data_IF_335991167269
#
_entry.id   IF_335991167269
#
_cell.length_a   1.000
_cell.length_b   1.000
_cell.length_c   1.000
_cell.angle_alpha   90.00
_cell.angle_beta   90.00
_cell.angle_gamma   90.00
#
_symmetry.space_group_name_H-M   'P 1'
#
loop_
_entity.id
_entity.type
_entity.pdbx_description
1 polymer ?
2 non-polymer ?
3 non-polymer ?
4 water ?
#
# COMPACT_ATOMS: atom_id res chain seq x y z
N UNK A 4 15.98 -12.73 10.78
CA UNK A 4 15.29 -14.04 10.71
C UNK A 4 15.25 -14.57 9.28
N UNK A 5 15.82 -15.75 9.07
CA UNK A 5 15.85 -16.39 7.75
C UNK A 5 14.63 -17.28 7.54
N UNK A 6 14.42 -17.72 6.30
CA UNK A 6 13.11 -18.15 5.85
C UNK A 6 13.17 -19.39 4.95
N UNK A 7 12.58 -20.49 5.42
CA UNK A 7 12.49 -21.73 4.65
C UNK A 7 11.59 -21.52 3.44
N UNK A 8 11.50 -22.52 2.57
CA UNK A 8 10.40 -22.57 1.61
C UNK A 8 9.08 -23.02 2.24
N UNK A 9 9.15 -23.51 3.48
CA UNK A 9 7.94 -23.72 4.27
C UNK A 9 7.35 -22.38 4.68
N UNK A 10 8.20 -21.48 5.14
CA UNK A 10 7.81 -20.14 5.52
C UNK A 10 7.17 -19.38 4.36
N UNK A 11 7.78 -19.47 3.17
CA UNK A 11 7.24 -18.84 1.98
C UNK A 11 5.89 -19.43 1.59
N UNK A 12 5.77 -20.75 1.68
CA UNK A 12 4.53 -21.43 1.33
C UNK A 12 3.39 -20.99 2.23
N UNK A 13 3.68 -20.84 3.50
CA UNK A 13 2.70 -20.35 4.47
C UNK A 13 2.29 -18.93 4.16
N UNK A 14 3.27 -18.08 3.85
CA UNK A 14 3.03 -16.66 3.58
C UNK A 14 2.18 -16.45 2.33
N UNK A 15 2.52 -17.10 1.23
CA UNK A 15 1.69 -17.07 0.05
C UNK A 15 0.23 -17.46 0.36
N UNK A 16 0.05 -18.60 1.00
CA UNK A 16 -1.27 -19.03 1.47
C UNK A 16 -2.03 -17.97 2.27
N UNK A 17 -1.41 -17.44 3.33
CA UNK A 17 -2.11 -16.57 4.28
C UNK A 17 -2.14 -15.12 3.81
N UNK A 18 -1.44 -14.85 2.72
CA UNK A 18 -1.43 -13.51 2.16
C UNK A 18 -2.63 -13.36 1.23
N UNK A 19 -3.07 -14.48 0.65
CA UNK A 19 -4.27 -14.52 -0.18
C UNK A 19 -5.55 -14.71 0.62
N UNK A 20 -5.44 -15.39 1.76
CA UNK A 20 -6.56 -15.54 2.67
C UNK A 20 -6.08 -15.85 4.09
N UNK A 21 -6.31 -14.92 5.01
CA UNK A 21 -5.88 -15.07 6.39
C UNK A 21 -6.55 -16.26 7.08
N UNK A 22 -7.65 -16.73 6.49
CA UNK A 22 -8.53 -17.68 7.18
C UNK A 22 -8.38 -19.10 6.64
N UNK A 23 -7.50 -19.29 5.67
CA UNK A 23 -7.12 -20.64 5.24
C UNK A 23 -6.54 -21.42 6.43
N UNK A 24 -7.19 -22.53 6.78
CA UNK A 24 -6.96 -23.20 8.06
C UNK A 24 -5.60 -23.90 8.13
N UNK A 25 -4.93 -23.76 9.27
CA UNK A 25 -3.60 -24.33 9.48
C UNK A 25 -3.56 -25.82 9.18
N UNK A 26 -4.69 -26.48 9.37
CA UNK A 26 -4.80 -27.93 9.18
C UNK A 26 -4.89 -28.30 7.71
N UNK A 27 -5.21 -27.33 6.87
CA UNK A 27 -5.20 -27.51 5.42
C UNK A 27 -3.79 -27.33 4.83
N UNK A 28 -3.01 -26.44 5.45
CA UNK A 28 -1.64 -26.20 5.00
C UNK A 28 -0.70 -27.33 5.44
N UNK A 29 -0.99 -27.90 6.62
CA UNK A 29 -0.32 -29.11 7.08
C UNK A 29 -0.44 -30.25 6.07
N UNK A 30 -1.68 -30.54 5.67
CA UNK A 30 -1.93 -31.50 4.60
C UNK A 30 -1.16 -31.15 3.32
N UNK A 31 -1.06 -29.84 3.04
CA UNK A 31 -0.54 -29.38 1.76
C UNK A 31 0.99 -29.43 1.69
N UNK A 32 1.65 -29.11 2.81
CA UNK A 32 3.11 -29.08 2.84
C UNK A 32 3.71 -30.34 3.46
N UNK A 33 2.85 -31.25 3.91
CA UNK A 33 3.29 -32.47 4.58
C UNK A 33 4.06 -32.16 5.86
N UNK A 34 3.45 -31.37 6.73
CA UNK A 34 3.94 -31.16 8.08
C UNK A 34 2.77 -31.21 9.05
N UNK A 35 3.03 -30.97 10.33
CA UNK A 35 1.98 -31.00 11.34
C UNK A 35 1.27 -29.66 11.44
N UNK A 36 -0.05 -29.68 11.76
CA UNK A 36 -0.76 -28.46 12.12
C UNK A 36 0.00 -27.59 13.12
N UNK A 37 0.96 -28.18 13.82
CA UNK A 37 1.57 -27.56 14.98
C UNK A 37 2.83 -26.76 14.62
N UNK A 38 3.56 -27.22 13.62
CA UNK A 38 4.73 -26.49 13.13
C UNK A 38 4.28 -25.23 12.38
N UNK A 39 3.29 -25.40 11.51
CA UNK A 39 2.58 -24.28 10.89
C UNK A 39 2.16 -23.21 11.90
N UNK A 40 1.57 -23.63 13.00
CA UNK A 40 1.24 -22.66 14.05
C UNK A 40 2.50 -21.92 14.52
N UNK A 41 3.61 -22.65 14.59
CA UNK A 41 4.81 -22.13 15.25
C UNK A 41 5.64 -21.30 14.27
N UNK A 42 5.75 -21.76 13.04
CA UNK A 42 6.32 -20.97 11.94
C UNK A 42 5.69 -19.58 11.87
N UNK A 43 4.36 -19.53 11.78
CA UNK A 43 3.61 -18.28 11.77
C UNK A 43 3.95 -17.40 12.98
N UNK A 44 4.13 -18.03 14.14
CA UNK A 44 4.36 -17.32 15.39
C UNK A 44 5.77 -16.75 15.47
N UNK A 45 6.73 -17.47 14.90
CA UNK A 45 8.09 -16.97 14.79
C UNK A 45 8.14 -15.75 13.87
N UNK A 46 7.51 -15.86 12.69
CA UNK A 46 7.38 -14.74 11.76
C UNK A 46 6.67 -13.51 12.36
N UNK A 47 5.75 -13.72 13.29
CA UNK A 47 5.16 -12.60 14.01
C UNK A 47 6.16 -11.88 14.93
N UNK A 48 6.90 -12.63 15.72
CA UNK A 48 7.94 -12.04 16.59
C UNK A 48 9.13 -11.48 15.79
N UNK A 49 9.45 -12.12 14.67
CA UNK A 49 10.38 -11.56 13.68
C UNK A 49 9.93 -10.20 13.15
N UNK A 50 8.61 -9.97 13.12
CA UNK A 50 8.06 -8.73 12.60
C UNK A 50 7.74 -8.83 11.12
N UNK A 51 7.88 -10.04 10.57
CA UNK A 51 7.58 -10.30 9.16
C UNK A 51 6.08 -10.22 8.89
N UNK A 52 5.33 -11.02 9.65
CA UNK A 52 3.88 -10.94 9.68
C UNK A 52 3.45 -9.88 10.67
N UNK A 53 2.77 -8.83 10.19
CA UNK A 53 2.47 -7.65 11.00
C UNK A 53 1.06 -7.65 11.58
N UNK A 54 0.21 -8.54 11.06
CA UNK A 54 -1.20 -8.57 11.44
C UNK A 54 -2.03 -9.32 10.42
N UNK A 55 -3.24 -9.69 10.83
CA UNK A 55 -4.30 -10.08 9.89
C UNK A 55 -5.38 -9.02 9.89
N UNK A 56 -5.76 -8.56 8.70
CA UNK A 56 -6.70 -7.46 8.57
C UNK A 56 -7.55 -7.63 7.30
N UNK A 57 -8.76 -7.08 7.29
CA UNK A 57 -9.49 -6.97 6.04
C UNK A 57 -8.85 -5.89 5.18
N UNK A 58 -8.72 -6.19 3.89
CA UNK A 58 -8.39 -5.18 2.89
C UNK A 58 -9.65 -4.47 2.37
N UNK A 59 -9.53 -3.16 2.25
CA UNK A 59 -10.63 -2.29 1.88
C UNK A 59 -10.32 -1.63 0.52
N UNK A 60 -11.31 -1.13 -0.17
CA UNK A 60 -11.08 -0.42 -1.43
C UNK A 60 -11.51 1.03 -1.34
N UNK A 61 -10.54 1.96 -1.32
CA UNK A 61 -10.81 3.36 -1.02
C UNK A 61 -11.71 3.99 -2.07
N UNK A 62 -11.55 3.52 -3.31
CA UNK A 62 -12.30 4.01 -4.45
C UNK A 62 -13.80 3.73 -4.32
N UNK A 63 -14.13 2.50 -3.91
CA UNK A 63 -15.51 2.11 -3.67
C UNK A 63 -16.06 2.73 -2.39
N UNK A 64 -15.18 3.38 -1.64
CA UNK A 64 -15.60 4.23 -0.52
C UNK A 64 -15.66 5.70 -0.93
N UNK A 65 -15.43 5.95 -2.22
CA UNK A 65 -15.59 7.29 -2.79
C UNK A 65 -14.36 8.17 -2.66
N UNK A 66 -13.19 7.55 -2.58
CA UNK A 66 -11.93 8.27 -2.74
C UNK A 66 -11.51 8.33 -4.20
N UNK A 67 -12.03 9.32 -4.91
CA UNK A 67 -11.85 9.44 -6.35
C UNK A 67 -10.55 10.17 -6.70
N UNK A 68 -10.03 10.93 -5.75
CA UNK A 68 -8.79 11.67 -5.96
C UNK A 68 -7.68 11.28 -4.96
N UNK A 69 -6.90 10.28 -5.35
CA UNK A 69 -5.63 10.03 -4.69
C UNK A 69 -4.53 10.82 -5.37
N UNK A 70 -3.49 11.14 -4.62
CA UNK A 70 -2.37 11.83 -5.21
C UNK A 70 -1.07 11.56 -4.48
N UNK A 71 0.05 11.80 -5.15
CA UNK A 71 1.33 11.95 -4.50
C UNK A 71 1.68 13.42 -4.50
N UNK A 72 2.28 13.89 -3.41
CA UNK A 72 2.74 15.25 -3.30
C UNK A 72 4.22 15.24 -2.96
N UNK A 73 5.01 15.98 -3.73
CA UNK A 73 6.40 16.22 -3.36
C UNK A 73 6.46 17.50 -2.55
N UNK A 74 7.04 17.43 -1.37
CA UNK A 74 7.14 18.62 -0.53
C UNK A 74 8.55 19.19 -0.64
N UNK A 75 8.64 20.48 -0.95
CA UNK A 75 9.89 21.21 -0.86
C UNK A 75 9.91 22.13 0.36
N UNK A 76 10.93 21.95 1.20
CA UNK A 76 11.05 22.65 2.46
C UNK A 76 11.95 23.88 2.28
N UNK A 77 11.85 24.83 3.20
CA UNK A 77 12.55 26.09 3.05
C UNK A 77 14.01 25.84 3.31
N UNK A 78 14.27 24.84 4.14
CA UNK A 78 15.62 24.39 4.42
C UNK A 78 15.55 22.92 4.85
N UNK A 79 16.60 22.16 4.56
CA UNK A 79 16.52 20.70 4.56
C UNK A 79 16.48 20.13 5.96
N UNK A 80 17.12 20.82 6.90
CA UNK A 80 17.11 20.41 8.31
C UNK A 80 15.69 20.35 8.88
N UNK A 81 14.73 20.83 8.09
CA UNK A 81 13.36 21.02 8.54
C UNK A 81 12.51 19.74 8.45
N UNK A 82 13.09 18.69 7.87
CA UNK A 82 12.39 17.44 7.62
C UNK A 82 11.69 16.82 8.84
N UNK A 83 12.43 16.63 9.95
CA UNK A 83 11.81 16.03 11.14
C UNK A 83 10.56 16.76 11.65
N UNK A 84 10.53 18.08 11.60
CA UNK A 84 9.37 18.81 12.13
C UNK A 84 8.21 18.91 11.13
N UNK A 85 8.52 19.18 9.88
CA UNK A 85 7.57 18.97 8.78
C UNK A 85 6.87 17.61 8.86
N UNK A 86 7.65 16.54 8.94
CA UNK A 86 7.10 15.19 9.07
C UNK A 86 6.15 15.04 10.27
N UNK A 87 6.54 15.58 11.42
CA UNK A 87 5.72 15.53 12.62
C UNK A 87 4.36 16.20 12.46
N UNK A 88 4.33 17.33 11.76
CA UNK A 88 3.08 18.01 11.41
C UNK A 88 2.25 17.21 10.39
N UNK A 89 2.90 16.59 9.42
CA UNK A 89 2.17 15.89 8.37
C UNK A 89 1.48 14.68 8.96
N UNK A 90 2.15 14.01 9.88
CA UNK A 90 1.70 12.70 10.36
C UNK A 90 0.39 12.81 11.15
N UNK A 91 0.14 13.98 11.72
CA UNK A 91 -1.14 14.26 12.37
C UNK A 91 -2.34 14.27 11.41
N UNK A 92 -2.08 14.19 10.11
CA UNK A 92 -3.15 14.32 9.12
C UNK A 92 -3.59 12.95 8.61
N UNK A 93 -4.89 12.70 8.64
CA UNK A 93 -5.45 11.41 8.29
C UNK A 93 -5.49 11.16 6.78
N UNK A 94 -5.43 12.24 6.00
CA UNK A 94 -5.49 12.15 4.55
C UNK A 94 -4.14 11.71 3.98
N UNK A 95 -3.08 11.92 4.76
CA UNK A 95 -1.75 11.42 4.46
C UNK A 95 -1.63 9.97 4.89
N UNK A 96 -1.63 9.06 3.91
CA UNK A 96 -1.54 7.64 4.17
C UNK A 96 -0.11 7.08 4.10
N UNK A 97 0.81 7.81 3.48
CA UNK A 97 2.16 7.30 3.29
C UNK A 97 3.08 8.49 3.23
N UNK A 98 4.35 8.28 3.52
CA UNK A 98 5.32 9.35 3.37
C UNK A 98 6.68 8.73 3.26
N UNK A 99 7.54 9.36 2.49
CA UNK A 99 8.80 8.77 2.16
C UNK A 99 9.85 9.84 2.16
N UNK A 100 11.05 9.45 2.57
CA UNK A 100 12.21 10.30 2.42
C UNK A 100 12.99 9.74 1.25
N UNK A 101 12.94 10.42 0.12
CA UNK A 101 13.43 9.85 -1.14
C UNK A 101 14.64 10.60 -1.72
N UNK A 102 15.45 10.19 -2.95
CA UNK A 102 16.43 10.85 -3.78
C UNK A 102 15.68 11.73 -4.78
N UNK A 103 16.24 12.37 -5.22
CA UNK A 103 15.59 13.29 -6.16
C UNK A 103 15.29 14.69 -5.65
N UNK A 104 14.29 15.35 -6.25
CA UNK A 104 14.06 16.79 -6.03
C UNK A 104 13.44 17.14 -4.68
N UNK A 105 12.56 16.27 -4.18
CA UNK A 105 11.65 16.60 -3.09
C UNK A 105 12.30 16.25 -1.75
N UNK A 106 11.99 17.02 -0.71
CA UNK A 106 12.36 16.68 0.66
C UNK A 106 11.54 15.51 1.23
N UNK A 107 10.22 15.61 1.09
CA UNK A 107 9.31 14.53 1.47
C UNK A 107 8.41 14.20 0.29
N UNK A 108 8.11 12.92 0.11
CA UNK A 108 7.17 12.49 -0.91
C UNK A 108 6.05 11.73 -0.19
N UNK A 109 4.81 12.18 -0.35
CA UNK A 109 3.70 11.66 0.42
C UNK A 109 2.57 11.27 -0.50
N UNK A 110 1.75 10.31 -0.05
CA UNK A 110 0.45 10.05 -0.66
C UNK A 110 -0.65 10.65 0.19
N UNK A 111 -1.56 11.39 -0.45
CA UNK A 111 -2.81 11.73 0.22
C UNK A 111 -4.01 11.21 -0.55
N UNK A 112 -4.98 10.70 0.20
CA UNK A 112 -6.18 10.09 -0.35
C UNK A 112 -7.38 10.97 -0.04
N UNK A 113 -8.05 11.46 -1.07
CA UNK A 113 -9.14 12.41 -0.90
C UNK A 113 -10.40 11.99 -1.66
N UNK A 114 -11.54 12.53 -1.26
CA UNK A 114 -12.81 12.21 -1.90
C UNK A 114 -13.05 12.97 -3.20
N UNK A 115 -12.68 14.25 -3.23
CA UNK A 115 -12.90 15.09 -4.41
C UNK A 115 -11.80 16.11 -4.57
N UNK A 116 -11.73 16.77 -5.73
CA UNK A 116 -10.75 17.84 -5.90
C UNK A 116 -11.08 19.05 -5.02
N UNK A 117 -12.34 19.19 -4.61
CA UNK A 117 -12.70 20.22 -3.65
C UNK A 117 -12.10 19.95 -2.27
N UNK A 118 -12.26 18.71 -1.80
CA UNK A 118 -11.55 18.18 -0.63
C UNK A 118 -10.02 18.31 -0.72
N UNK A 119 -9.42 17.84 -1.81
CA UNK A 119 -7.96 17.96 -1.99
C UNK A 119 -7.47 19.40 -1.88
N UNK A 120 -8.24 20.33 -2.45
CA UNK A 120 -7.91 21.74 -2.41
C UNK A 120 -7.92 22.28 -0.98
N UNK A 121 -8.88 21.84 -0.17
CA UNK A 121 -8.99 22.26 1.23
C UNK A 121 -7.82 21.74 2.08
N UNK A 122 -7.47 20.47 1.90
CA UNK A 122 -6.30 19.89 2.56
C UNK A 122 -4.97 20.57 2.18
N UNK A 123 -4.65 20.62 0.89
CA UNK A 123 -3.46 21.37 0.43
C UNK A 123 -3.32 22.73 1.11
N UNK A 124 -4.36 23.56 0.97
CA UNK A 124 -4.28 24.96 1.36
C UNK A 124 -4.29 25.10 2.88
N UNK A 125 -5.16 24.34 3.54
CA UNK A 125 -5.47 24.60 4.94
C UNK A 125 -4.76 23.67 5.93
N UNK A 126 -4.36 22.49 5.46
CA UNK A 126 -3.69 21.54 6.35
C UNK A 126 -2.22 21.32 6.03
N UNK A 127 -1.90 21.17 4.74
CA UNK A 127 -0.54 20.85 4.33
C UNK A 127 0.31 22.12 4.13
N UNK A 128 -0.26 23.08 3.41
CA UNK A 128 0.47 24.28 2.98
C UNK A 128 0.62 25.28 4.12
N UNK A 129 -0.19 25.10 5.16
CA UNK A 129 -0.09 25.95 6.35
C UNK A 129 1.08 25.50 7.20
N UNK A 130 1.55 24.27 6.99
CA UNK A 130 2.75 23.79 7.67
C UNK A 130 3.94 24.69 7.31
N UNK A 131 4.48 25.33 8.34
CA UNK A 131 5.27 26.54 8.19
C UNK A 131 6.65 26.31 7.56
N UNK A 132 7.21 25.12 7.75
CA UNK A 132 8.46 24.70 7.10
C UNK A 132 8.38 24.49 5.57
N UNK A 133 7.18 24.56 5.01
CA UNK A 133 6.97 24.15 3.63
C UNK A 133 7.03 25.36 2.70
N UNK A 134 7.90 25.28 1.70
CA UNK A 134 8.04 26.37 0.74
C UNK A 134 7.13 26.14 -0.46
N UNK A 135 7.13 24.92 -1.00
CA UNK A 135 6.21 24.57 -2.09
C UNK A 135 5.76 23.12 -2.01
N UNK A 136 4.61 22.83 -2.60
CA UNK A 136 4.21 21.47 -2.92
C UNK A 136 4.11 21.26 -4.43
N UNK A 137 4.23 20.02 -4.87
CA UNK A 137 3.90 19.65 -6.25
C UNK A 137 3.13 18.36 -6.20
N UNK A 138 1.84 18.40 -6.54
CA UNK A 138 1.02 17.22 -6.38
C UNK A 138 0.73 16.53 -7.74
N UNK A 139 0.93 15.21 -7.79
CA UNK A 139 0.72 14.37 -8.98
C UNK A 139 -0.59 13.57 -8.88
N UNK A 140 -1.63 14.04 -9.54
CA UNK A 140 -2.95 13.47 -9.36
C UNK A 140 -3.04 12.13 -10.09
N UNK A 141 -3.52 11.10 -9.37
CA UNK A 141 -3.70 9.78 -9.96
C UNK A 141 -4.98 9.79 -10.77
N UNK A 142 -4.85 9.40 -12.03
CA UNK A 142 -5.98 9.40 -12.94
C UNK A 142 -6.38 7.97 -13.18
N UNK A 143 -5.43 7.08 -12.96
CA UNK A 143 -5.62 5.64 -13.13
C UNK A 143 -4.61 4.95 -12.23
N UNK A 144 -5.03 3.88 -11.56
CA UNK A 144 -4.15 3.07 -10.71
C UNK A 144 -4.25 1.59 -11.01
N UNK A 145 -3.79 1.15 -12.20
CA UNK A 145 -4.06 -0.18 -12.76
C UNK A 145 -3.41 -1.35 -12.00
N UNK A 146 -2.19 -1.17 -11.51
CA UNK A 146 -1.51 -2.20 -10.70
C UNK A 146 -1.48 -1.75 -9.23
N UNK A 147 -2.11 -2.53 -8.37
CA UNK A 147 -1.83 -2.45 -6.96
C UNK A 147 -1.75 -3.84 -6.37
N UNK A 148 -0.57 -4.21 -5.91
CA UNK A 148 -0.35 -5.50 -5.30
C UNK A 148 0.81 -5.41 -4.32
N UNK A 149 1.48 -6.55 -4.15
CA UNK A 149 2.25 -6.86 -2.97
C UNK A 149 3.60 -7.41 -3.45
N UNK A 150 4.64 -7.28 -2.64
CA UNK A 150 5.82 -8.15 -2.81
C UNK A 150 5.41 -9.62 -2.81
N UNK A 151 6.04 -10.41 -3.67
CA UNK A 151 5.78 -11.85 -3.71
C UNK A 151 6.95 -12.63 -3.10
N UNK A 152 6.92 -12.87 -1.78
CA UNK A 152 8.11 -13.21 -0.99
C UNK A 152 8.83 -14.47 -1.49
N UNK B 4 -22.70 2.50 -3.48
CA UNK B 4 -23.17 1.86 -2.21
C UNK B 4 -22.73 2.67 -1.00
N UNK B 5 -23.67 3.39 -0.41
CA UNK B 5 -23.37 4.32 0.67
C UNK B 5 -23.42 3.62 2.03
N UNK B 6 -22.58 4.06 2.97
CA UNK B 6 -22.37 3.36 4.23
C UNK B 6 -22.76 4.24 5.41
N UNK B 7 -23.31 3.63 6.45
CA UNK B 7 -23.68 4.36 7.66
C UNK B 7 -22.66 4.11 8.76
N UNK B 8 -22.93 4.61 9.96
CA UNK B 8 -21.94 4.57 11.03
C UNK B 8 -21.74 3.18 11.64
N UNK B 9 -22.66 2.27 11.37
CA UNK B 9 -22.45 0.87 11.68
C UNK B 9 -21.46 0.24 10.72
N UNK B 10 -21.58 0.58 9.44
CA UNK B 10 -20.67 0.10 8.42
C UNK B 10 -19.23 0.53 8.69
N UNK B 11 -19.06 1.78 9.12
CA UNK B 11 -17.76 2.31 9.50
C UNK B 11 -17.21 1.64 10.75
N UNK B 12 -18.06 1.50 11.76
CA UNK B 12 -17.67 0.84 13.00
C UNK B 12 -17.14 -0.55 12.74
N UNK B 13 -17.83 -1.29 11.88
CA UNK B 13 -17.39 -2.62 11.47
C UNK B 13 -16.04 -2.57 10.78
N UNK B 14 -15.90 -1.64 9.83
CA UNK B 14 -14.66 -1.51 9.07
C UNK B 14 -13.46 -1.19 9.95
N UNK B 15 -13.59 -0.18 10.80
CA UNK B 15 -12.53 0.20 11.73
C UNK B 15 -12.05 -0.97 12.57
N UNK B 16 -12.98 -1.79 13.03
CA UNK B 16 -12.66 -2.99 13.81
C UNK B 16 -11.91 -4.04 13.02
N UNK B 17 -12.39 -4.38 11.83
CA UNK B 17 -11.86 -5.52 11.08
C UNK B 17 -10.64 -5.11 10.25
N UNK B 18 -10.39 -3.81 10.18
CA UNK B 18 -9.19 -3.32 9.53
C UNK B 18 -8.01 -3.37 10.49
N UNK B 19 -8.33 -3.43 11.79
CA UNK B 19 -7.32 -3.61 12.83
C UNK B 19 -7.05 -5.08 13.12
N UNK B 20 -8.10 -5.88 13.15
CA UNK B 20 -7.96 -7.33 13.27
C UNK B 20 -9.07 -8.06 12.51
N UNK B 21 -8.70 -8.79 11.48
CA UNK B 21 -9.66 -9.50 10.65
C UNK B 21 -10.43 -10.53 11.47
N UNK B 22 -9.91 -10.85 12.65
CA UNK B 22 -10.29 -12.06 13.36
C UNK B 22 -11.16 -11.77 14.57
N UNK B 23 -11.33 -10.50 14.90
CA UNK B 23 -12.25 -10.13 15.97
C UNK B 23 -13.65 -10.70 15.70
N UNK B 24 -14.37 -11.03 16.78
CA UNK B 24 -15.54 -11.87 16.67
C UNK B 24 -16.79 -11.04 16.38
N UNK B 25 -17.53 -11.43 15.33
CA UNK B 25 -18.80 -10.78 14.99
C UNK B 25 -19.66 -10.60 16.24
N UNK B 26 -19.50 -11.52 17.19
CA UNK B 26 -20.32 -11.55 18.40
C UNK B 26 -19.95 -10.44 19.38
N UNK B 27 -18.67 -10.04 19.38
CA UNK B 27 -18.22 -8.92 20.20
C UNK B 27 -18.69 -7.57 19.62
N UNK B 28 -18.66 -7.48 18.29
CA UNK B 28 -19.09 -6.25 17.62
C UNK B 28 -20.60 -6.02 17.80
N UNK B 29 -21.36 -7.12 17.79
CA UNK B 29 -22.79 -7.08 18.09
C UNK B 29 -23.06 -6.48 19.47
N UNK B 30 -22.31 -6.95 20.47
CA UNK B 30 -22.39 -6.40 21.82
C UNK B 30 -21.94 -4.93 21.85
N UNK B 31 -20.95 -4.61 21.02
CA UNK B 31 -20.31 -3.29 21.04
C UNK B 31 -21.21 -2.19 20.51
N UNK B 32 -21.89 -2.45 19.39
CA UNK B 32 -22.72 -1.45 18.74
C UNK B 32 -24.20 -1.59 19.10
N UNK B 33 -24.53 -2.68 19.78
CA UNK B 33 -25.90 -2.92 20.23
C UNK B 33 -26.79 -3.40 19.10
N UNK B 34 -26.35 -4.45 18.41
CA UNK B 34 -27.10 -5.02 17.29
C UNK B 34 -26.91 -6.54 17.25
N UNK B 35 -27.46 -7.18 16.23
CA UNK B 35 -27.53 -8.63 16.16
C UNK B 35 -26.28 -9.23 15.51
N UNK B 36 -25.69 -10.27 16.15
CA UNK B 36 -24.63 -11.05 15.52
C UNK B 36 -24.85 -11.31 14.03
N UNK B 37 -26.11 -11.18 13.60
CA UNK B 37 -26.50 -11.57 12.25
C UNK B 37 -26.53 -10.39 11.28
N UNK B 38 -26.79 -9.19 11.81
CA UNK B 38 -26.76 -7.97 11.00
C UNK B 38 -25.31 -7.63 10.65
N UNK B 39 -24.40 -7.98 11.54
CA UNK B 39 -22.97 -7.79 11.30
C UNK B 39 -22.46 -8.73 10.21
N UNK B 40 -22.88 -9.99 10.26
CA UNK B 40 -22.53 -10.90 9.18
C UNK B 40 -23.01 -10.34 7.84
N UNK B 41 -24.20 -9.74 7.86
CA UNK B 41 -24.85 -9.31 6.61
C UNK B 41 -24.24 -8.02 6.06
N UNK B 42 -24.08 -7.03 6.93
CA UNK B 42 -23.39 -5.79 6.58
C UNK B 42 -22.03 -6.03 5.92
N UNK B 43 -21.19 -6.86 6.55
CA UNK B 43 -19.92 -7.31 5.99
C UNK B 43 -20.07 -7.95 4.60
N UNK B 44 -21.13 -8.73 4.41
CA UNK B 44 -21.34 -9.46 3.16
C UNK B 44 -21.80 -8.55 2.03
N UNK B 45 -22.53 -7.49 2.39
CA UNK B 45 -22.92 -6.47 1.42
C UNK B 45 -21.71 -5.65 0.96
N UNK B 46 -20.95 -5.12 1.93
CA UNK B 46 -19.66 -4.48 1.64
C UNK B 46 -18.74 -5.36 0.79
N UNK B 47 -18.85 -6.67 0.92
CA UNK B 47 -18.10 -7.56 0.04
C UNK B 47 -18.62 -7.54 -1.40
N UNK B 48 -19.93 -7.72 -1.59
CA UNK B 48 -20.53 -7.63 -2.93
C UNK B 48 -20.47 -6.21 -3.50
N UNK B 49 -20.39 -5.21 -2.63
CA UNK B 49 -20.12 -3.83 -3.04
C UNK B 49 -18.71 -3.64 -3.57
N UNK B 50 -17.78 -4.51 -3.14
CA UNK B 50 -16.38 -4.37 -3.49
C UNK B 50 -15.61 -3.48 -2.54
N UNK B 51 -16.25 -3.09 -1.43
CA UNK B 51 -15.61 -2.24 -0.42
C UNK B 51 -14.60 -3.04 0.40
N UNK B 52 -15.03 -4.23 0.83
CA UNK B 52 -14.14 -5.23 1.40
C UNK B 52 -13.64 -6.19 0.30
N UNK B 53 -12.32 -6.27 0.14
CA UNK B 53 -11.71 -7.03 -0.95
C UNK B 53 -11.12 -8.35 -0.48
N UNK B 54 -10.91 -8.47 0.83
CA UNK B 54 -10.37 -9.70 1.40
C UNK B 54 -9.97 -9.57 2.85
N UNK B 55 -9.66 -10.72 3.45
CA UNK B 55 -8.95 -10.74 4.73
C UNK B 55 -7.63 -11.43 4.51
N UNK B 56 -6.55 -10.69 4.73
CA UNK B 56 -5.20 -11.18 4.48
C UNK B 56 -4.27 -10.78 5.61
N UNK B 57 -3.19 -11.54 5.81
CA UNK B 57 -2.12 -11.11 6.70
C UNK B 57 -1.30 -10.04 6.01
N UNK B 58 -0.88 -9.04 6.78
CA UNK B 58 0.04 -8.05 6.27
C UNK B 58 1.48 -8.45 6.55
N UNK B 59 2.35 -8.12 5.61
CA UNK B 59 3.73 -8.55 5.64
C UNK B 59 4.62 -7.31 5.60
N UNK B 60 5.76 -7.38 6.25
CA UNK B 60 6.73 -6.29 6.16
C UNK B 60 7.85 -6.65 5.21
N UNK B 61 7.96 -5.92 4.09
CA UNK B 61 9.01 -6.20 3.11
C UNK B 61 10.41 -6.01 3.70
N UNK B 62 10.57 -5.01 4.55
CA UNK B 62 11.85 -4.73 5.19
C UNK B 62 12.39 -5.95 5.93
N UNK B 63 11.53 -6.56 6.75
CA UNK B 63 11.88 -7.74 7.51
C UNK B 63 12.15 -8.96 6.63
N UNK B 64 11.64 -8.91 5.39
CA UNK B 64 11.91 -9.95 4.41
C UNK B 64 13.09 -9.57 3.52
N UNK B 65 13.78 -8.50 3.90
CA UNK B 65 15.07 -8.15 3.30
C UNK B 65 14.97 -7.23 2.09
N UNK B 66 13.81 -6.61 1.89
CA UNK B 66 13.65 -5.60 0.84
C UNK B 66 14.12 -4.23 1.34
N UNK B 67 15.42 -4.00 1.22
CA UNK B 67 16.07 -2.79 1.71
C UNK B 67 15.99 -1.64 0.71
N UNK B 68 15.63 -1.95 -0.54
CA UNK B 68 15.56 -0.93 -1.56
C UNK B 68 14.16 -0.84 -2.19
N UNK B 69 13.33 0.00 -1.60
CA UNK B 69 12.11 0.45 -2.23
C UNK B 69 12.36 1.65 -3.11
N UNK B 70 11.69 1.70 -4.25
CA UNK B 70 11.81 2.88 -5.08
C UNK B 70 10.54 3.20 -5.86
N UNK B 71 10.37 4.48 -6.18
CA UNK B 71 9.40 4.93 -7.17
C UNK B 71 10.20 5.26 -8.40
N UNK B 72 9.70 4.78 -9.55
CA UNK B 72 10.33 5.03 -10.83
C UNK B 72 9.31 5.79 -11.65
N UNK B 73 9.72 6.93 -12.22
CA UNK B 73 8.90 7.62 -13.21
C UNK B 73 9.34 7.21 -14.60
N UNK B 74 8.42 6.72 -15.41
CA UNK B 74 8.75 6.23 -16.75
C UNK B 74 8.34 7.28 -17.76
N UNK B 75 9.28 7.72 -18.60
CA UNK B 75 8.97 8.51 -19.78
C UNK B 75 9.07 7.69 -21.08
N UNK B 76 8.04 7.79 -21.92
CA UNK B 76 7.90 6.95 -23.12
C UNK B 76 8.28 7.72 -24.38
N UNK B 77 8.56 6.98 -25.45
CA UNK B 77 8.99 7.59 -26.70
C UNK B 77 7.86 8.39 -27.33
N UNK B 78 6.64 7.90 -27.15
CA UNK B 78 5.45 8.64 -27.53
C UNK B 78 4.28 8.19 -26.65
N UNK B 79 3.35 9.12 -26.38
CA UNK B 79 2.48 9.00 -25.21
C UNK B 79 1.40 7.94 -25.40
N UNK B 80 1.08 7.68 -26.67
CA UNK B 80 0.12 6.64 -27.04
C UNK B 80 0.57 5.25 -26.61
N UNK B 81 1.84 5.14 -26.24
CA UNK B 81 2.49 3.86 -25.95
C UNK B 81 2.15 3.30 -24.56
N UNK B 82 1.34 4.05 -23.81
CA UNK B 82 1.04 3.74 -22.41
C UNK B 82 0.43 2.36 -22.14
N UNK B 83 -0.57 1.94 -22.94
CA UNK B 83 -1.14 0.61 -22.74
C UNK B 83 -0.17 -0.54 -22.95
N UNK B 84 0.72 -0.41 -23.92
CA UNK B 84 1.67 -1.49 -24.24
C UNK B 84 2.80 -1.57 -23.23
N UNK B 85 3.29 -0.42 -22.77
CA UNK B 85 4.32 -0.38 -21.75
C UNK B 85 3.77 -0.92 -20.42
N UNK B 86 2.56 -0.52 -20.08
CA UNK B 86 1.90 -1.04 -18.88
C UNK B 86 1.83 -2.58 -18.88
N UNK B 87 1.37 -3.13 -20.00
CA UNK B 87 1.26 -4.58 -20.16
C UNK B 87 2.59 -5.32 -19.92
N UNK B 88 3.69 -4.76 -20.42
CA UNK B 88 5.02 -5.33 -20.17
C UNK B 88 5.47 -5.20 -18.71
N UNK B 89 5.11 -4.10 -18.05
CA UNK B 89 5.56 -3.86 -16.68
C UNK B 89 4.83 -4.75 -15.71
N UNK B 90 3.56 -5.06 -15.99
CA UNK B 90 2.72 -5.73 -15.02
C UNK B 90 3.10 -7.20 -14.88
N UNK B 91 3.79 -7.72 -15.89
CA UNK B 91 4.39 -9.06 -15.83
C UNK B 91 5.61 -9.14 -14.89
N UNK B 92 6.11 -7.99 -14.48
CA UNK B 92 7.24 -7.94 -13.57
C UNK B 92 6.75 -7.95 -12.14
N UNK B 93 7.19 -8.93 -11.36
CA UNK B 93 6.71 -9.10 -9.99
C UNK B 93 7.33 -8.11 -9.03
N UNK B 94 8.42 -7.47 -9.44
CA UNK B 94 9.08 -6.47 -8.60
C UNK B 94 8.36 -5.12 -8.65
N UNK B 95 7.54 -4.93 -9.68
CA UNK B 95 6.59 -3.82 -9.74
C UNK B 95 5.35 -4.11 -8.90
N UNK B 96 5.25 -3.45 -7.75
CA UNK B 96 4.11 -3.64 -6.87
C UNK B 96 2.94 -2.65 -7.11
N UNK B 97 3.19 -1.52 -7.76
CA UNK B 97 2.15 -0.53 -7.97
C UNK B 97 2.44 0.24 -9.23
N UNK B 98 1.40 0.78 -9.85
CA UNK B 98 1.62 1.59 -11.04
C UNK B 98 0.50 2.58 -11.17
N UNK B 99 0.85 3.79 -11.59
CA UNK B 99 -0.11 4.87 -11.67
C UNK B 99 0.06 5.62 -12.97
N UNK B 100 -1.07 5.99 -13.55
CA UNK B 100 -1.14 7.03 -14.55
C UNK B 100 -1.40 8.34 -13.81
N UNK B 101 -0.38 9.19 -13.69
CA UNK B 101 -0.54 10.45 -12.97
C UNK B 101 -0.42 11.69 -13.83
N UNK B 102 -0.36 13.09 -13.31
CA UNK B 102 -0.23 14.37 -13.95
C UNK B 102 1.25 14.69 -13.78
N UNK B 103 1.57 15.58 -14.26
CA UNK B 103 3.00 15.95 -14.22
C UNK B 103 3.86 15.34 -15.32
N UNK B 104 5.15 15.14 -15.04
CA UNK B 104 6.16 14.86 -16.08
C UNK B 104 6.15 13.44 -16.68
N UNK B 105 5.74 12.46 -15.89
CA UNK B 105 5.94 11.05 -16.25
C UNK B 105 4.71 10.50 -16.95
N UNK B 106 4.91 9.54 -17.86
CA UNK B 106 3.81 8.73 -18.40
C UNK B 106 3.27 7.71 -17.39
N UNK B 107 4.17 6.94 -16.77
CA UNK B 107 3.77 5.93 -15.79
C UNK B 107 4.64 6.13 -14.58
N UNK B 108 4.03 6.02 -13.40
CA UNK B 108 4.72 6.16 -12.13
C UNK B 108 4.52 4.87 -11.35
N UNK B 109 5.61 4.14 -11.11
CA UNK B 109 5.54 2.78 -10.56
C UNK B 109 6.35 2.69 -9.28
N UNK B 110 5.99 1.73 -8.42
CA UNK B 110 6.85 1.32 -7.31
C UNK B 110 7.47 -0.04 -7.63
N UNK B 111 8.79 -0.14 -7.52
CA UNK B 111 9.41 -1.46 -7.44
C UNK B 111 10.02 -1.72 -6.07
N UNK B 112 9.94 -2.98 -5.65
CA UNK B 112 10.51 -3.39 -4.37
C UNK B 112 11.61 -4.42 -4.61
N UNK B 113 12.79 -4.13 -4.07
CA UNK B 113 14.01 -4.86 -4.40
C UNK B 113 14.80 -5.14 -3.12
N UNK B 114 15.68 -6.14 -3.16
CA UNK B 114 16.46 -6.48 -1.98
C UNK B 114 17.72 -5.63 -1.82
N UNK B 115 18.41 -5.38 -2.92
CA UNK B 115 19.61 -4.54 -2.88
C UNK B 115 19.69 -3.61 -4.09
N UNK B 116 20.62 -2.66 -4.05
CA UNK B 116 20.86 -1.84 -5.24
C UNK B 116 21.41 -2.68 -6.40
N UNK B 117 22.08 -3.79 -6.10
CA UNK B 117 22.57 -4.69 -7.14
C UNK B 117 21.42 -5.35 -7.91
N UNK B 118 20.48 -5.92 -7.17
CA UNK B 118 19.17 -6.34 -7.70
C UNK B 118 18.44 -5.23 -8.48
N UNK B 119 18.25 -4.07 -7.86
CA UNK B 119 17.57 -2.95 -8.54
C UNK B 119 18.23 -2.56 -9.85
N UNK B 120 19.55 -2.62 -9.90
CA UNK B 120 20.28 -2.31 -11.11
C UNK B 120 20.00 -3.35 -12.20
N UNK B 121 19.93 -4.62 -11.78
CA UNK B 121 19.61 -5.72 -12.68
C UNK B 121 18.20 -5.58 -13.26
N UNK B 122 17.25 -5.17 -12.43
CA UNK B 122 15.86 -5.01 -12.89
C UNK B 122 15.68 -3.82 -13.84
N UNK B 123 16.20 -2.66 -13.46
CA UNK B 123 16.23 -1.51 -14.36
C UNK B 123 16.77 -1.84 -15.75
N UNK B 124 17.99 -2.38 -15.81
CA UNK B 124 18.66 -2.51 -17.09
C UNK B 124 18.03 -3.65 -17.87
N UNK B 125 17.76 -4.76 -17.19
CA UNK B 125 17.42 -6.01 -17.84
C UNK B 125 15.92 -6.23 -18.04
N UNK B 126 15.11 -5.75 -17.11
CA UNK B 126 13.68 -6.01 -17.14
C UNK B 126 12.83 -4.77 -17.51
N UNK B 127 13.21 -3.60 -17.01
CA UNK B 127 12.40 -2.40 -17.21
C UNK B 127 12.83 -1.61 -18.44
N UNK B 128 14.12 -1.33 -18.55
CA UNK B 128 14.64 -0.49 -19.63
C UNK B 128 14.78 -1.24 -20.95
N UNK B 129 14.63 -2.56 -20.91
CA UNK B 129 14.59 -3.35 -22.15
C UNK B 129 13.23 -3.23 -22.82
N UNK B 130 12.25 -2.74 -22.07
CA UNK B 130 10.93 -2.45 -22.64
C UNK B 130 11.07 -1.37 -23.71
N UNK B 131 10.62 -1.67 -24.91
CA UNK B 131 11.00 -0.94 -26.10
C UNK B 131 10.32 0.43 -26.24
N UNK B 132 9.14 0.57 -25.64
CA UNK B 132 8.42 1.87 -25.60
C UNK B 132 9.10 2.95 -24.75
N UNK B 133 10.05 2.56 -23.90
CA UNK B 133 10.50 3.41 -22.79
C UNK B 133 11.72 4.25 -23.19
N UNK B 134 11.56 5.57 -23.21
CA UNK B 134 12.64 6.48 -23.57
C UNK B 134 13.63 6.57 -22.42
N UNK B 135 13.11 6.91 -21.24
CA UNK B 135 13.95 7.02 -20.04
C UNK B 135 13.20 6.75 -18.74
N UNK B 136 13.94 6.31 -17.74
CA UNK B 136 13.40 6.16 -16.39
C UNK B 136 14.04 7.18 -15.45
N UNK B 137 13.33 7.54 -14.38
CA UNK B 137 13.91 8.32 -13.28
C UNK B 137 13.49 7.68 -11.99
N UNK B 138 14.41 7.03 -11.30
CA UNK B 138 14.04 6.34 -10.09
C UNK B 138 14.37 7.17 -8.83
N UNK B 139 13.36 7.28 -7.96
CA UNK B 139 13.48 7.92 -6.64
C UNK B 139 13.62 6.86 -5.55
N UNK B 140 14.79 6.78 -4.95
CA UNK B 140 15.07 5.74 -3.99
C UNK B 140 14.64 6.13 -2.58
N UNK B 141 13.88 5.24 -1.95
CA UNK B 141 13.40 5.45 -0.59
C UNK B 141 14.53 5.19 0.39
N UNK B 142 14.80 6.20 1.22
CA UNK B 142 15.85 6.09 2.21
C UNK B 142 15.18 5.87 3.53
N UNK B 143 13.95 6.36 3.63
CA UNK B 143 13.15 6.27 4.84
C UNK B 143 11.68 6.22 4.42
N UNK B 144 10.90 5.40 5.10
CA UNK B 144 9.46 5.31 4.89
C UNK B 144 8.69 5.36 6.20
N UNK B 145 8.65 6.53 6.86
CA UNK B 145 8.19 6.68 8.24
C UNK B 145 6.67 6.53 8.43
N UNK B 146 5.88 6.95 7.43
CA UNK B 146 4.43 6.75 7.45
C UNK B 146 4.01 5.72 6.39
N UNK B 147 3.39 4.63 6.84
CA UNK B 147 2.68 3.71 5.98
C UNK B 147 1.41 3.25 6.68
N UNK B 148 0.26 3.65 6.12
CA UNK B 148 -1.02 3.38 6.73
C UNK B 148 -2.12 3.51 5.69
N UNK B 149 -3.36 3.67 6.15
CA UNK B 149 -4.55 3.32 5.41
C UNK B 149 -5.48 4.54 5.43
N UNK B 150 -6.39 4.65 4.47
CA UNK B 150 -7.56 5.53 4.65
C UNK B 150 -8.27 5.19 5.97
N UNK B 151 -8.66 6.21 6.71
CA UNK B 151 -9.40 5.98 7.96
C UNK B 151 -10.90 6.30 7.80
N UNK B 152 -11.68 5.33 7.30
CA UNK B 152 -13.04 5.58 6.78
C UNK B 152 -14.06 5.82 7.90
#
# INVERSE_FOLDING_TARGET
MENYLIDNLDRGILEALMGNARTAYAELAKQFGVSPETIHVRVEKMKQAGIITGARIDVSPKQLGYDVGCFIGIILKSAKDYPSALAKLESLDEVTEAYYTTGHYSIFIKVMCRSIDALQHVLINKIQTIDEIQSTETLIVLQNPIMRTIKP
MENYLIDNLDRGILEALMGNARTAYAELAKQFGVSPETIHVRVEKMKQAGIITGARIDVSPKQLGYDVGCFIGIILKSAKDYPSALAKLESLDEVTEAYYTTGHYSIFIKVMCRSIDALQHVLINKIQTIDEIQSTETLIVLQNPIMRTIKP
#
